data_IF_321551117732
#
_entry.id   IF_321551117732
#
_cell.length_a   1.000
_cell.length_b   1.000
_cell.length_c   1.000
_cell.angle_alpha   90.00
_cell.angle_beta   90.00
_cell.angle_gamma   90.00
#
_symmetry.space_group_name_H-M   'P 1'
#
loop_
_entity.id
_entity.type
_entity.pdbx_description
1 polymer ?
#
# COMPACT_ATOMS: atom_id res chain seq x y z
N UNK A 1 -44.39 -35.41 26.77
CA UNK A 1 -43.77 -34.83 25.52
C UNK A 1 -43.71 -33.19 25.33
N UNK A 2 -42.16 -32.71 25.83
CA UNK A 2 -41.85 -31.69 25.34
C UNK A 2 -41.37 -31.05 24.38
N UNK A 3 -41.58 -30.69 23.88
CA UNK A 3 -41.41 -30.21 22.23
C UNK A 3 -40.26 -29.47 21.96
N UNK A 4 -39.57 -30.12 21.16
CA UNK A 4 -37.95 -29.53 21.37
C UNK A 4 -37.61 -28.13 20.96
N UNK A 5 -37.16 -27.46 21.43
CA UNK A 5 -37.32 -25.74 21.34
C UNK A 5 -36.20 -25.75 20.08
N UNK A 6 -36.99 -24.89 19.24
CA UNK A 6 -36.42 -24.26 17.53
C UNK A 6 -34.94 -23.13 18.34
N UNK A 7 -34.08 -23.64 18.31
CA UNK A 7 -33.01 -22.58 18.78
C UNK A 7 -33.49 -21.78 17.11
N UNK A 8 -33.77 -20.40 17.38
CA UNK A 8 -33.88 -19.45 16.42
C UNK A 8 -32.42 -19.28 15.74
N UNK A 9 -32.77 -19.00 14.41
CA UNK A 9 -31.26 -18.43 13.62
C UNK A 9 -30.74 -17.24 14.51
N UNK A 10 -29.26 -16.60 14.89
CA UNK A 10 -29.06 -15.48 15.05
C UNK A 10 -29.05 -14.53 13.99
N UNK A 11 -28.96 -13.27 14.23
CA UNK A 11 -28.90 -12.69 12.62
C UNK A 11 -27.50 -12.43 12.22
N UNK A 12 -26.08 -12.89 13.31
CA UNK A 12 -24.88 -12.92 12.85
C UNK A 12 -24.63 -14.26 13.18
N UNK A 13 -24.57 -15.52 11.59
CA UNK A 13 -24.05 -16.31 12.42
C UNK A 13 -23.25 -16.67 10.97
N UNK A 14 -22.54 -18.04 11.36
CA UNK A 14 -21.66 -18.21 10.12
C UNK A 14 -22.41 -18.39 8.38
N UNK A 15 -23.94 -19.08 8.73
CA UNK A 15 -24.22 -19.38 7.41
C UNK A 15 -24.90 -17.90 6.95
N UNK A 16 -25.15 -17.27 7.82
CA UNK A 16 -25.34 -15.54 7.27
C UNK A 16 -24.19 -14.82 7.01
N UNK A 17 -23.09 -15.02 7.09
CA UNK A 17 -22.43 -14.69 6.56
C UNK A 17 -22.00 -13.97 5.34
N UNK A 18 -21.39 -12.33 4.96
CA UNK A 18 -21.29 -12.10 3.76
C UNK A 18 -20.25 -13.42 2.82
N UNK A 19 -20.47 -13.80 1.81
CA UNK A 19 -20.40 -14.97 1.02
C UNK A 19 -18.89 -14.27 0.61
N UNK A 20 -18.35 -13.30 0.31
CA UNK A 20 -17.27 -12.68 0.34
C UNK A 20 -16.29 -12.52 1.38
N UNK A 21 -16.86 -12.50 2.59
CA UNK A 21 -16.00 -12.77 3.76
C UNK A 21 -15.78 -14.21 4.24
N UNK A 22 -16.61 -14.92 3.90
CA UNK A 22 -16.23 -16.74 3.76
C UNK A 22 -14.79 -16.74 3.13
N UNK A 23 -15.07 -16.86 1.92
CA UNK A 23 -14.04 -16.24 1.04
C UNK A 23 -12.58 -16.09 1.04
N UNK A 24 -12.41 -14.68 1.62
CA UNK A 24 -11.07 -14.17 2.39
C UNK A 24 -10.41 -15.04 2.96
N UNK A 25 -9.08 -15.22 2.50
CA UNK A 25 -7.47 -16.07 2.78
C UNK A 25 -6.81 -15.09 3.10
N UNK A 26 -5.86 -14.88 4.68
CA UNK A 26 -5.26 -13.85 4.86
C UNK A 26 -4.10 -14.78 5.63
N UNK A 27 -3.35 -15.23 5.08
CA UNK A 27 -2.02 -16.20 5.57
C UNK A 27 -1.34 -15.76 6.30
N UNK A 28 -0.79 -14.44 6.13
CA UNK A 28 0.66 -13.75 7.32
C UNK A 28 0.16 -13.84 8.62
N UNK A 29 -0.99 -13.75 9.31
CA UNK A 29 -1.98 -14.42 10.57
C UNK A 29 -2.62 -15.17 10.28
N UNK A 30 -2.27 -16.22 9.57
CA UNK A 30 -3.29 -17.48 9.43
C UNK A 30 -2.48 -18.76 10.60
N UNK A 31 -2.77 -20.14 10.06
CA UNK A 31 -2.94 -21.50 11.30
C UNK A 31 -1.72 -21.26 11.58
N UNK A 32 -0.61 -21.14 11.42
CA UNK A 32 0.81 -20.81 11.80
C UNK A 32 0.69 -19.72 12.83
N UNK A 33 0.50 -18.52 12.55
CA UNK A 33 0.52 -17.79 13.70
C UNK A 33 -0.23 -18.17 14.75
N UNK A 34 -1.83 -18.23 14.72
CA UNK A 34 -2.47 -19.01 16.01
C UNK A 34 -1.81 -20.03 16.59
N UNK A 35 -0.93 -21.40 15.98
CA UNK A 35 -0.34 -22.23 16.33
C UNK A 35 0.75 -21.80 17.05
N UNK A 36 1.50 -20.43 16.72
CA UNK A 36 2.55 -19.72 17.75
C UNK A 36 2.28 -19.29 18.98
N UNK A 37 0.69 -18.68 18.66
CA UNK A 37 0.67 -17.94 19.34
C UNK A 37 -0.18 -18.49 20.86
N UNK A 38 -0.89 -20.26 20.83
CA UNK A 38 -1.45 -21.29 21.40
C UNK A 38 0.42 -21.79 22.01
N UNK A 39 1.35 -21.74 21.35
CA UNK A 39 2.82 -22.05 21.97
C UNK A 39 3.71 -21.19 22.82
N UNK A 40 3.55 -19.61 22.45
CA UNK A 40 3.69 -18.51 23.59
C UNK A 40 2.85 -18.74 24.92
N UNK A 41 1.47 -19.01 25.00
CA UNK A 41 0.85 -19.13 26.01
C UNK A 41 1.23 -20.26 26.84
N UNK A 42 1.41 -21.18 26.36
CA UNK A 42 2.48 -22.51 26.49
C UNK A 42 3.85 -22.02 27.21
N UNK A 43 4.09 -20.71 27.46
CA UNK A 43 5.63 -20.25 27.87
C UNK A 43 6.31 -20.71 27.08
N UNK A 44 6.59 -21.07 25.44
CA UNK A 44 7.33 -21.13 24.78
C UNK A 44 8.10 -19.77 24.18
N UNK A 45 9.23 -19.42 24.04
CA UNK A 45 9.86 -18.42 23.21
C UNK A 45 9.43 -18.67 21.96
N UNK A 46 9.29 -18.11 21.38
CA UNK A 46 8.78 -17.87 19.58
C UNK A 46 9.13 -16.80 19.34
N UNK A 47 10.02 -16.64 17.72
CA UNK A 47 10.33 -16.07 17.65
C UNK A 47 9.59 -15.43 16.13
N UNK A 48 8.57 -14.51 15.60
CA UNK A 48 8.28 -14.36 14.90
C UNK A 48 9.06 -13.41 13.62
N UNK A 49 9.13 -14.48 12.20
CA UNK A 49 9.77 -14.35 11.59
C UNK A 49 8.42 -13.98 10.23
N UNK A 50 7.61 -13.98 10.59
CA UNK A 50 6.00 -13.91 9.54
C UNK A 50 5.94 -12.50 9.77
N UNK A 51 6.31 -11.85 9.68
CA UNK A 51 5.80 -10.47 9.55
C UNK A 51 7.08 -9.42 9.51
N UNK A 52 7.33 -8.53 8.37
CA UNK A 52 8.16 -7.38 8.60
C UNK A 52 7.67 -6.51 9.14
N UNK A 53 8.02 -6.09 10.42
CA UNK A 53 7.78 -5.31 11.49
C UNK A 53 9.19 -5.07 12.12
N UNK A 54 10.18 -4.12 12.09
CA UNK A 54 11.37 -4.28 12.37
C UNK A 54 11.35 -3.40 13.58
N UNK A 55 10.67 -2.94 14.37
CA UNK A 55 10.96 -2.65 15.46
C UNK A 55 10.47 -3.48 16.33
N UNK A 56 9.93 -5.03 16.47
CA UNK A 56 9.46 -6.07 16.87
C UNK A 56 10.84 -6.85 16.80
N UNK A 57 11.54 -6.52 16.19
CA UNK A 57 13.15 -7.10 15.77
C UNK A 57 14.17 -6.67 16.51
N UNK A 58 13.68 -5.64 17.04
CA UNK A 58 15.13 -4.85 18.15
C UNK A 58 15.65 -3.23 17.09
N UNK A 59 14.78 -3.13 15.72
CA UNK A 59 15.23 -2.33 15.37
C UNK A 59 14.90 -0.50 16.07
N UNK A 60 15.86 0.20 16.44
CA UNK A 60 15.77 1.28 16.85
C UNK A 60 14.78 2.56 16.42
N UNK A 61 13.94 2.83 16.95
CA UNK A 61 13.44 3.80 16.25
C UNK A 61 14.21 5.03 15.97
N UNK A 62 14.23 6.11 14.81
CA UNK A 62 14.83 7.00 14.41
C UNK A 62 14.23 8.13 15.57
N UNK A 63 15.47 9.08 15.75
CA UNK A 63 14.95 10.27 17.21
C UNK A 63 14.68 11.33 16.75
N UNK A 64 14.84 11.65 15.31
CA UNK A 64 14.17 13.08 14.86
C UNK A 64 12.66 13.03 14.63
N UNK A 65 12.05 11.93 14.00
CA UNK A 65 10.54 12.26 13.64
C UNK A 65 10.12 11.80 15.18
N UNK A 66 10.36 11.20 16.36
CA UNK A 66 9.79 10.71 17.43
C UNK A 66 10.10 12.02 18.10
N UNK A 67 10.68 13.36 17.90
CA UNK A 67 10.90 14.32 19.29
C UNK A 67 9.85 15.25 18.26
N UNK A 68 9.58 15.28 16.61
CA UNK A 68 9.16 16.20 16.26
C UNK A 68 7.52 15.72 16.48
N UNK A 69 6.87 14.44 16.35
CA UNK A 69 5.28 13.75 16.91
C UNK A 69 5.50 14.09 18.16
N UNK A 70 6.06 14.15 19.27
CA UNK A 70 5.92 13.82 20.69
C UNK A 70 5.68 15.59 20.67
N UNK A 71 6.59 16.43 19.98
CA UNK A 71 6.19 18.16 20.34
C UNK A 71 4.86 18.06 20.06
N UNK A 72 4.74 17.73 18.54
CA UNK A 72 3.18 17.98 17.93
C UNK A 72 2.11 17.28 18.89
N UNK A 73 2.26 16.48 19.37
CA UNK A 73 0.82 15.44 20.23
C UNK A 73 0.87 16.14 21.78
N UNK A 74 2.04 16.84 22.33
CA UNK A 74 2.28 18.04 23.49
C UNK A 74 2.44 18.98 23.39
N UNK A 75 2.04 19.87 22.92
CA UNK A 75 2.68 21.06 21.99
C UNK A 75 2.73 22.20 23.10
N UNK A 76 2.33 22.05 24.50
CA UNK A 76 2.45 22.64 25.56
C UNK A 76 4.16 22.85 26.02
N UNK A 77 4.30 21.72 25.45
CA UNK A 77 6.09 21.52 25.96
C UNK A 77 6.91 22.60 25.29
N UNK A 78 6.33 23.63 23.78
CA UNK A 78 6.96 24.17 22.70
C UNK A 78 6.65 25.59 23.94
N UNK A 79 5.94 25.75 24.63
CA UNK A 79 6.45 27.15 25.56
C UNK A 79 7.03 26.70 27.12
N UNK A 80 8.01 25.99 26.91
CA UNK A 80 8.33 25.31 28.43
C UNK A 80 10.02 25.73 28.00
N UNK A 81 10.37 26.97 28.82
CA UNK A 81 11.50 27.70 28.65
C UNK A 81 13.21 26.53 28.70
N UNK A 82 12.66 25.51 29.08
CA UNK A 82 13.81 24.72 29.46
C UNK A 82 13.30 23.46 27.93
N UNK A 83 12.48 23.50 26.93
CA UNK A 83 12.27 23.15 26.04
C UNK A 83 13.67 22.71 25.14
N UNK A 84 14.30 23.33 24.58
CA UNK A 84 15.77 23.38 24.17
C UNK A 84 16.73 22.87 24.91
N UNK A 85 16.32 22.27 25.95
CA UNK A 85 17.37 21.33 27.31
C UNK A 85 17.28 20.05 26.51
N UNK A 86 15.82 19.72 26.17
CA UNK A 86 15.70 18.64 25.69
C UNK A 86 15.43 17.98 24.31
N UNK A 87 15.15 19.32 23.42
CA UNK A 87 14.45 18.76 21.94
C UNK A 87 15.78 19.81 21.35
N UNK A 88 15.93 19.02 20.32
CA UNK A 88 17.22 20.14 19.38
C UNK A 88 16.29 21.25 18.77
N UNK A 89 16.80 21.98 18.29
CA UNK A 89 16.42 22.98 17.57
C UNK A 89 15.14 22.96 16.66
N UNK A 90 15.68 21.87 16.08
CA UNK A 90 15.26 21.34 14.57
C UNK A 90 14.29 20.91 14.35
N UNK A 91 14.16 19.70 15.16
CA UNK A 91 12.91 19.36 15.90
C UNK A 91 11.99 20.24 16.41
N UNK A 92 12.35 21.07 17.29
CA UNK A 92 11.20 22.43 17.55
C UNK A 92 10.43 23.14 16.01
N UNK A 93 11.65 23.67 15.40
CA UNK A 93 11.11 24.08 14.03
C UNK A 93 10.44 23.39 13.66
N UNK A 94 10.43 21.74 13.35
CA UNK A 94 9.90 20.81 12.64
C UNK A 94 8.48 20.43 12.93
N UNK A 95 8.25 21.30 14.48
CA UNK A 95 7.27 20.69 15.14
C UNK A 95 6.20 21.99 15.03
N UNK A 96 6.71 23.32 15.26
CA UNK A 96 6.09 24.63 15.26
C UNK A 96 5.60 25.01 13.60
N UNK A 97 6.38 23.97 12.14
CA UNK A 97 5.83 23.67 10.58
C UNK A 97 4.47 23.44 10.74
N UNK A 98 4.44 22.17 11.37
CA UNK A 98 3.23 20.95 11.24
C UNK A 98 2.13 21.91 11.92
N UNK A 99 2.51 22.40 13.18
CA UNK A 99 1.56 22.81 14.05
C UNK A 99 0.81 23.95 13.36
N UNK A 100 1.88 24.54 12.67
CA UNK A 100 0.97 25.84 11.62
C UNK A 100 0.28 25.32 11.13
N UNK A 101 0.34 24.12 10.02
CA UNK A 101 -0.83 23.64 8.84
C UNK A 101 -1.94 22.59 9.60
N UNK A 102 -2.05 22.81 10.63
CA UNK A 102 -3.11 21.98 11.47
C UNK A 102 -3.75 23.05 12.64
N UNK A 103 -4.22 24.07 12.34
CA UNK A 103 -4.83 25.29 12.90
C UNK A 103 -5.69 24.46 14.61
N UNK A 104 -6.52 23.42 14.27
CA UNK A 104 -7.16 22.62 15.27
C UNK A 104 -6.02 21.49 16.09
N UNK A 105 -4.63 21.74 16.05
CA UNK A 105 -3.71 20.85 16.50
C UNK A 105 -4.30 19.07 15.53
N UNK A 106 -3.32 18.48 16.19
CA UNK A 106 -3.49 16.91 15.44
C UNK A 106 -5.10 16.09 16.08
N UNK A 107 -5.67 16.67 17.24
CA UNK A 107 -6.61 16.02 17.79
C UNK A 107 -7.73 16.60 16.39
N UNK A 108 -8.22 17.74 15.81
CA UNK A 108 -8.99 17.62 14.71
C UNK A 108 -9.21 17.05 13.19
N UNK A 109 -10.05 16.83 12.98
CA UNK A 109 -9.81 16.20 11.82
C UNK A 109 -9.68 17.17 10.50
N UNK A 110 -8.93 16.25 9.66
CA UNK A 110 -8.28 16.90 7.98
C UNK A 110 -9.35 17.08 7.33
N UNK A 111 -9.30 17.18 6.09
CA UNK A 111 -9.42 17.24 4.81
C UNK A 111 -9.65 15.60 4.61
N UNK A 112 -10.63 15.14 3.98
CA UNK A 112 -10.34 13.41 3.67
C UNK A 112 -9.40 12.71 3.17
N UNK A 113 -8.74 13.61 2.37
CA UNK A 113 -7.72 12.98 1.83
C UNK A 113 -6.60 14.03 2.63
N UNK A 114 -6.16 13.72 4.08
CA UNK A 114 -5.19 14.38 4.56
C UNK A 114 -4.57 16.20 4.52
N UNK A 115 -4.26 16.66 5.50
CA UNK A 115 -3.67 17.83 5.99
C UNK A 115 -3.26 18.62 4.36
N UNK A 116 -3.74 19.28 3.73
CA UNK A 116 -3.08 20.08 2.72
C UNK A 116 -1.71 20.18 2.74
N UNK A 117 -0.91 20.92 3.68
CA UNK A 117 0.02 21.45 3.94
C UNK A 117 0.90 19.91 3.73
N UNK A 118 0.49 18.69 4.39
CA UNK A 118 1.58 17.56 4.56
C UNK A 118 1.25 16.76 2.93
N UNK A 119 -0.09 17.04 2.28
CA UNK A 119 -0.15 16.56 0.70
C UNK A 119 1.22 17.33 0.09
N UNK A 120 0.98 18.49 -0.02
CA UNK A 120 2.11 19.59 -1.00
C UNK A 120 3.39 18.91 -0.57
N UNK A 121 3.51 18.96 0.91
CA UNK A 121 5.50 17.69 1.19
C UNK A 121 5.46 16.98 0.42
N UNK A 122 4.23 15.84 0.63
CA UNK A 122 4.31 14.45 -0.42
C UNK A 122 4.62 14.76 -1.63
N UNK A 123 3.66 15.78 -2.60
CA UNK A 123 4.21 16.09 -3.90
C UNK A 123 5.80 16.62 -4.09
N UNK A 124 6.54 17.82 -3.17
CA UNK A 124 7.54 17.94 -3.10
C UNK A 124 8.85 16.74 -3.16
N UNK A 125 8.37 15.71 -2.34
CA UNK A 125 9.00 14.58 -2.36
C UNK A 125 9.22 14.17 -3.48
N UNK A 126 7.76 13.71 -4.12
CA UNK A 126 7.76 12.62 -5.41
C UNK A 126 8.18 13.71 -6.24
N UNK A 127 8.25 14.83 -6.77
CA UNK A 127 9.12 15.62 -7.64
C UNK A 127 10.30 15.45 -7.40
N UNK A 128 11.05 15.88 -6.33
CA UNK A 128 12.49 15.82 -6.02
C UNK A 128 12.72 14.08 -6.66
N UNK A 129 12.43 13.35 -6.21
CA UNK A 129 12.83 11.90 -6.69
C UNK A 129 12.64 11.80 -7.78
N UNK A 130 11.06 12.16 -8.56
CA UNK A 130 10.75 11.69 -9.93
C UNK A 130 12.03 13.01 -11.07
N UNK A 131 11.84 13.96 -10.99
CA UNK A 131 12.10 15.19 -11.61
C UNK A 131 10.81 15.89 -12.65
N UNK A 132 9.75 15.60 -11.83
CA UNK A 132 8.55 15.69 -12.33
C UNK A 132 7.37 16.18 -11.64
N UNK A 133 7.00 17.39 -11.69
CA UNK A 133 5.97 17.76 -10.80
C UNK A 133 4.46 16.70 -10.55
N UNK A 134 4.35 16.82 -9.38
CA UNK A 134 2.80 16.09 -8.85
C UNK A 134 1.97 17.14 -8.22
N UNK A 135 0.82 16.87 -8.24
CA UNK A 135 -0.09 17.48 -7.90
C UNK A 135 -0.63 16.96 -6.05
N UNK A 136 -0.77 18.11 -5.62
CA UNK A 136 -0.85 17.45 -3.92
C UNK A 136 -2.71 17.09 -4.00
N UNK A 137 -3.43 17.81 -5.23
CA UNK A 137 -4.75 17.31 -5.21
C UNK A 137 -5.26 16.01 -5.28
N UNK A 138 -3.85 15.23 -6.01
CA UNK A 138 -4.13 14.20 -6.47
C UNK A 138 -3.53 13.01 -5.73
N UNK A 139 -3.07 13.49 -3.91
CA UNK A 139 -2.43 12.43 -3.33
C UNK A 139 -3.31 12.28 -1.97
N UNK A 140 -4.04 10.71 -1.59
CA UNK A 140 -4.41 10.80 -0.33
C UNK A 140 -3.26 10.36 0.86
N UNK A 141 -3.96 10.71 1.44
CA UNK A 141 -2.81 10.19 3.17
C UNK A 141 -4.26 9.02 3.37
N UNK A 142 -3.33 8.10 3.95
CA UNK A 142 -3.98 6.82 4.34
C UNK A 142 -3.72 6.32 5.28
N UNK A 143 -4.44 5.01 6.46
CA UNK A 143 -3.99 4.23 7.47
C UNK A 143 -2.89 3.42 7.32
N UNK A 144 -1.79 3.41 6.38
CA UNK A 144 -1.18 2.65 5.82
C UNK A 144 -1.30 2.29 4.36
N UNK A 145 -0.28 2.06 3.05
CA UNK A 145 -0.63 1.85 2.23
C UNK A 145 -1.68 0.42 2.08
N UNK A 146 -1.80 0.09 2.84
CA UNK A 146 -2.95 -1.40 2.97
C UNK A 146 -4.23 -0.54 2.71
N UNK A 147 -4.60 0.27 3.20
CA UNK A 147 -6.30 1.08 2.69
C UNK A 147 -6.28 1.89 1.79
N UNK A 148 -4.80 2.52 1.58
CA UNK A 148 -4.72 2.74 -0.01
C UNK A 148 -5.32 1.96 -1.32
N UNK A 149 -4.63 0.50 -1.06
CA UNK A 149 -4.52 -0.33 -1.98
C UNK A 149 -6.41 -1.19 -1.86
N UNK A 150 -6.50 -1.03 -0.56
CA UNK A 150 -7.94 -1.50 -0.55
C UNK A 150 -8.93 -0.76 -0.82
N UNK A 151 -9.22 0.64 -0.80
CA UNK A 151 -9.83 1.79 -1.50
C UNK A 151 -9.64 2.14 -2.94
N UNK A 152 -8.52 1.20 -3.23
CA UNK A 152 -8.27 1.68 -5.15
C UNK A 152 -9.23 -0.11 -5.46
N UNK A 153 -9.00 -0.68 -4.85
CA UNK A 153 -9.55 -2.68 -5.14
C UNK A 153 -11.44 -2.12 -5.34
N UNK A 154 -11.72 -1.41 -3.89
CA UNK A 154 -13.14 -1.49 -4.18
C UNK A 154 -13.71 -0.61 -5.00
N UNK A 155 -12.95 0.57 -5.41
CA UNK A 155 -13.36 1.95 -6.62
C UNK A 155 -12.80 1.13 -7.99
N UNK A 156 -12.48 -0.17 -8.56
CA UNK A 156 -11.99 -0.36 -9.71
C UNK A 156 -13.40 -1.80 -9.56
N UNK A 157 -13.43 -2.53 -8.85
CA UNK A 157 -14.10 -4.34 -8.33
C UNK A 157 -15.54 -3.32 -9.03
N UNK A 158 -16.45 -3.84 -9.52
CA UNK A 158 -18.02 -3.80 -9.60
C UNK A 158 -18.56 -4.79 -9.31
N UNK A 159 -18.30 -6.48 -9.58
CA UNK A 159 -18.94 -7.46 -9.30
C UNK A 159 -17.52 -8.68 -10.24
N UNK A 160 -18.14 -10.06 -10.03
CA UNK A 160 -16.99 -10.95 -9.99
C UNK A 160 -16.79 -11.28 -11.57
N UNK A 161 -16.98 -10.24 -12.07
CA UNK A 161 -16.55 -10.09 -13.81
C UNK A 161 -15.40 -9.67 -13.66
N UNK A 162 -15.35 -8.63 -12.86
CA UNK A 162 -13.76 -7.80 -12.88
C UNK A 162 -12.75 -8.25 -12.14
N UNK A 163 -11.67 -8.35 -13.25
CA UNK A 163 -10.28 -9.15 -12.81
C UNK A 163 -9.43 -7.51 -12.49
N UNK A 164 -8.80 -8.52 -11.66
CA UNK A 164 -7.19 -7.84 -11.25
C UNK A 164 -6.36 -8.50 -11.45
N UNK A 165 -4.92 -8.26 -12.55
CA UNK A 165 -3.91 -8.93 -13.00
C UNK A 165 -3.01 -8.79 -11.54
N UNK A 166 -2.74 -9.70 -10.80
CA UNK A 166 -1.99 -9.45 -9.52
C UNK A 166 -0.82 -10.88 -9.53
N UNK A 167 0.80 -10.89 -9.20
CA UNK A 167 2.09 -11.27 -9.09
C UNK A 167 1.58 -12.54 -8.61
N UNK A 168 2.25 -13.60 -8.91
CA UNK A 168 2.40 -14.80 -8.45
C UNK A 168 4.25 -15.52 -8.48
N UNK A 169 4.74 -15.24 -7.10
CA UNK A 169 3.98 -15.06 -5.38
C UNK A 169 3.55 -13.67 -5.52
N UNK A 170 2.85 -13.34 -4.60
CA UNK A 170 2.31 -11.79 -3.91
C UNK A 170 2.27 -11.78 -2.11
N UNK A 171 2.36 -10.65 -1.92
CA UNK A 171 2.04 -9.80 -0.67
C UNK A 171 0.21 -10.25 -0.82
N UNK A 172 -0.21 -11.12 0.45
CA UNK A 172 -1.88 -11.46 0.34
C UNK A 172 -2.65 -10.83 1.08
N UNK A 173 -2.51 -9.48 0.79
CA UNK A 173 -3.69 -8.11 1.20
C UNK A 173 -4.27 -8.12 -0.24
N UNK A 174 -3.64 -8.32 -1.57
CA UNK A 174 -3.86 -8.52 -2.70
C UNK A 174 -5.28 -9.57 -3.28
N UNK A 175 -4.90 -10.28 -3.03
CA UNK A 175 -5.64 -11.44 -3.49
C UNK A 175 -7.44 -11.62 -2.20
N UNK A 176 -6.66 -10.99 -0.78
CA UNK A 176 -7.87 -11.15 0.32
C UNK A 176 -8.66 -9.76 0.11
N UNK A 177 -8.16 -8.94 -0.50
CA UNK A 177 -8.98 -7.63 -0.80
C UNK A 177 -9.75 -8.14 -1.90
N UNK A 178 -9.42 -8.36 -3.39
CA UNK A 178 -10.28 -8.68 -4.41
C UNK A 178 -11.64 -9.33 -4.02
N UNK A 179 -11.28 -10.82 -3.58
CA UNK A 179 -12.20 -11.54 -2.57
C UNK A 179 -13.26 -10.97 -1.86
N UNK A 180 -12.46 -9.89 -0.64
CA UNK A 180 -13.51 -9.50 -0.22
C UNK A 180 -14.70 -8.40 -0.93
N UNK A 181 -14.40 -7.69 -2.11
CA UNK A 181 -14.76 -7.04 -2.82
C UNK A 181 -15.45 -7.78 -3.94
N UNK A 182 -15.73 -9.12 -4.03
CA UNK A 182 -16.10 -9.75 -5.10
C UNK A 182 -15.73 -9.90 -6.22
N UNK A 183 -14.07 -9.55 -6.40
CA UNK A 183 -13.46 -9.49 -7.53
C UNK A 183 -13.00 -10.99 -7.94
N UNK A 184 -12.23 -10.90 -9.44
CA UNK A 184 -11.44 -12.13 -9.68
C UNK A 184 -10.42 -11.43 -9.82
N UNK A 185 -9.33 -12.98 -8.99
CA UNK A 185 -8.31 -12.58 -9.47
C UNK A 185 -7.38 -13.19 -10.66
N UNK A 186 -7.02 -12.44 -11.26
CA UNK A 186 -6.00 -13.27 -12.51
C UNK A 186 -4.68 -13.18 -12.14
N UNK A 187 -3.69 -14.74 -12.13
CA UNK A 187 -2.61 -14.52 -11.57
C UNK A 187 -1.87 -14.29 -13.01
N UNK A 188 -0.70 -13.69 -12.40
CA UNK A 188 0.26 -13.49 -13.87
C UNK A 188 1.63 -13.89 -12.42
N UNK A 189 2.76 -15.09 -13.30
CA UNK A 189 3.70 -15.80 -12.47
C UNK A 189 4.92 -14.94 -12.92
N UNK A 190 5.28 -15.22 -11.64
CA UNK A 190 6.88 -14.36 -11.62
C UNK A 190 8.19 -15.82 -12.02
N UNK A 191 8.68 -15.75 -13.03
CA UNK A 191 9.90 -16.22 -13.62
C UNK A 191 10.72 -16.40 -12.22
N UNK A 192 10.92 -17.48 -11.82
CA UNK A 192 12.02 -17.94 -10.53
C UNK A 192 13.34 -17.81 -10.78
N UNK A 193 13.28 -18.85 -12.20
CA UNK A 193 14.92 -18.63 -12.77
C UNK A 193 15.63 -17.60 -13.44
N UNK A 194 14.46 -16.47 -13.53
CA UNK A 194 14.89 -14.75 -14.56
C UNK A 194 14.69 -13.60 -13.01
N UNK A 195 15.61 -14.27 -11.81
CA UNK A 195 15.39 -13.00 -10.87
C UNK A 195 14.12 -12.97 -10.36
N UNK A 196 12.95 -13.76 -10.65
CA UNK A 196 11.27 -13.49 -10.44
C UNK A 196 10.92 -12.29 -11.19
N UNK A 197 11.41 -12.17 -12.59
CA UNK A 197 11.03 -11.48 -13.56
C UNK A 197 9.67 -11.36 -13.88
N UNK A 198 9.60 -10.55 -15.10
CA UNK A 198 8.28 -10.52 -15.74
C UNK A 198 8.30 -10.70 -17.38
N UNK A 199 7.44 -12.28 -17.03
CA UNK A 199 7.10 -12.91 -18.63
C UNK A 199 5.90 -12.30 -19.32
N UNK A 200 6.31 -10.90 -20.38
CA UNK A 200 5.26 -10.69 -21.51
C UNK A 200 4.11 -11.08 -22.02
N UNK A 201 5.10 -12.74 -22.48
CA UNK A 201 4.65 -13.68 -23.36
C UNK A 201 3.52 -13.85 -22.44
N UNK A 202 3.54 -15.05 -21.17
CA UNK A 202 2.68 -15.27 -20.24
C UNK A 202 1.49 -14.26 -19.96
N UNK A 203 1.49 -13.08 -19.78
CA UNK A 203 1.26 -11.70 -19.41
C UNK A 203 -0.16 -11.25 -20.16
N UNK A 204 0.32 -11.75 -21.49
CA UNK A 204 -0.29 -11.55 -22.46
C UNK A 204 -1.37 -12.82 -22.40
N UNK A 205 -1.10 -14.04 -22.58
CA UNK A 205 -1.89 -15.07 -23.03
C UNK A 205 -2.83 -15.01 -21.98
N UNK A 206 -2.67 -14.69 -20.24
CA UNK A 206 -2.95 -14.92 -19.23
C UNK A 206 -4.13 -14.00 -19.50
N UNK A 207 -3.89 -12.71 -19.63
CA UNK A 207 -5.31 -11.47 -20.42
C UNK A 207 -6.03 -12.31 -21.07
N UNK A 208 -5.81 -12.63 -22.24
CA UNK A 208 -6.92 -13.17 -23.53
C UNK A 208 -7.47 -14.11 -22.85
N UNK A 209 -6.63 -15.03 -21.75
CA UNK A 209 -7.83 -16.05 -21.65
C UNK A 209 -8.45 -15.66 -20.69
N UNK A 210 -8.80 -14.92 -19.40
CA UNK A 210 -9.51 -14.16 -18.35
C UNK A 210 -10.57 -13.51 -19.42
N UNK A 211 -10.26 -13.34 -20.30
CA UNK A 211 -11.02 -12.15 -21.30
C UNK A 211 -12.41 -13.11 -21.77
N UNK A 212 -11.56 -14.57 -22.43
CA UNK A 212 -12.08 -15.31 -23.04
C UNK A 212 -13.21 -16.19 -22.53
N UNK A 213 -13.17 -15.89 -20.66
CA UNK A 213 -14.23 -16.77 -20.11
C UNK A 213 -14.97 -15.14 -19.61
N UNK A 214 -15.22 -14.33 -20.26
CA UNK A 214 -15.81 -13.50 -19.61
C UNK A 214 -15.45 -12.31 -18.66
N UNK A 215 -13.78 -12.37 -18.17
CA UNK A 215 -13.57 -11.58 -16.82
C UNK A 215 -12.99 -10.15 -18.27
N UNK A 216 -13.85 -8.71 -17.29
CA UNK A 216 -13.03 -7.92 -17.61
C UNK A 216 -12.14 -7.18 -16.74
N UNK A 217 -10.57 -7.22 -17.85
CA UNK A 217 -9.82 -7.22 -16.82
C UNK A 217 -9.28 -5.66 -16.46
N UNK A 218 -9.39 -5.47 -15.72
CA UNK A 218 -9.69 -3.51 -15.39
C UNK A 218 -8.06 -2.93 -14.68
N UNK A 219 -7.58 -3.80 -14.06
CA UNK A 219 -6.40 -3.43 -13.52
C UNK A 219 -5.21 -4.59 -13.36
N UNK A 220 -3.52 -4.37 -13.35
CA UNK A 220 -2.53 -4.72 -13.26
C UNK A 220 -1.65 -4.57 -11.33
N UNK A 221 -1.91 -4.97 -10.28
CA UNK A 221 -1.05 -4.75 -9.43
C UNK A 221 0.61 -5.53 -10.29
N UNK A 222 1.94 -4.36 -9.56
CA UNK A 222 3.03 -4.33 -9.54
C UNK A 222 3.60 -4.49 -8.24
N UNK A 223 4.57 -5.08 -7.44
CA UNK A 223 4.79 -5.04 -6.22
C UNK A 223 6.43 -4.87 -6.56
N UNK A 224 7.24 -3.42 -6.34
CA UNK A 224 8.36 -3.17 -6.75
C UNK A 224 8.96 -2.24 -5.53
N UNK A 225 10.16 -2.21 -4.81
CA UNK A 225 10.43 -3.59 -4.84
C UNK A 225 9.57 -5.32 -4.50
N UNK A 226 10.04 -6.36 -4.60
CA UNK A 226 9.08 -7.12 -4.60
C UNK A 226 8.63 -7.96 -3.25
N UNK A 227 7.59 -8.88 -3.00
CA UNK A 227 7.38 -9.16 -1.41
C UNK A 227 6.36 -10.47 -1.94
N UNK A 228 7.05 -11.33 -1.89
CA UNK A 228 8.21 -12.11 -0.90
C UNK A 228 9.38 -11.89 -1.92
N UNK A 229 9.24 -11.79 -3.08
CA UNK A 229 10.59 -12.33 -3.81
C UNK A 229 11.93 -11.42 -3.37
N UNK A 230 11.81 -10.01 -3.27
CA UNK A 230 12.49 -9.17 -2.99
C UNK A 230 13.58 -8.55 -4.56
N UNK A 231 13.06 -8.80 -5.67
CA UNK A 231 13.60 -8.34 -6.65
C UNK A 231 12.83 -6.82 -6.34
N UNK A 232 14.11 -5.99 -7.83
CA UNK A 232 13.84 -4.55 -8.37
C UNK A 232 13.60 -4.72 -9.23
N UNK A 233 12.44 -4.13 -10.11
CA UNK A 233 12.78 -3.60 -11.42
C UNK A 233 13.31 -3.01 -11.92
N UNK A 234 14.23 -3.37 -13.26
CA UNK A 234 14.95 -2.66 -14.31
C UNK A 234 13.75 -1.46 -14.74
N UNK A 235 14.27 -0.17 -15.31
CA UNK A 235 13.98 0.67 -15.86
C UNK A 235 12.98 0.04 -17.28
N UNK A 236 13.83 -0.67 -17.99
CA UNK A 236 13.34 -1.74 -19.27
C UNK A 236 12.42 -2.59 -18.80
N UNK A 237 11.90 -3.30 -17.47
CA UNK A 237 10.92 -3.82 -17.12
C UNK A 237 9.72 -2.63 -16.99
N UNK A 238 10.04 -1.70 -16.30
CA UNK A 238 8.95 -0.48 -16.38
C UNK A 238 8.83 -0.29 -17.48
N UNK A 239 9.46 0.08 -18.52
CA UNK A 239 8.69 0.45 -19.91
C UNK A 239 8.31 -0.56 -20.39
N UNK A 240 8.21 -1.97 -20.58
CA UNK A 240 7.80 -2.94 -20.66
C UNK A 240 6.53 -2.86 -20.21
N UNK A 241 6.27 -2.83 -19.03
CA UNK A 241 5.16 -3.07 -18.40
C UNK A 241 4.13 -1.83 -18.46
N UNK A 242 4.77 -0.42 -18.56
CA UNK A 242 3.40 0.87 -18.57
C UNK A 242 3.74 0.21 -20.54
N UNK A 243 4.10 -0.06 -21.19
CA UNK A 243 3.79 -0.25 -22.58
C UNK A 243 2.50 -1.32 -22.51
N UNK A 244 2.87 -2.49 -21.86
CA UNK A 244 1.82 -3.49 -21.60
C UNK A 244 0.58 -2.98 -21.08
N UNK A 245 0.21 -1.96 -20.01
CA UNK A 245 -0.63 -1.70 -19.52
C UNK A 245 -1.13 -0.61 -20.62
N UNK A 246 -0.69 0.34 -21.57
CA UNK A 246 -1.20 0.80 -22.42
C UNK A 246 -1.74 0.30 -23.12
N UNK A 247 -1.97 -0.81 -23.51
CA UNK A 247 -2.20 -1.07 -24.78
C UNK A 247 -2.98 -2.48 -24.61
N UNK A 248 -3.36 -3.07 -23.15
CA UNK A 248 -4.53 -3.64 -22.92
C UNK A 248 -5.60 -3.25 -21.91
N UNK A 249 -5.36 -1.42 -21.84
CA UNK A 249 -5.69 -0.51 -21.41
C UNK A 249 -6.33 -0.79 -19.96
N UNK A 250 -5.47 -1.37 -19.08
CA UNK A 250 -5.19 -1.16 -17.78
C UNK A 250 -4.67 -0.54 -16.82
N UNK A 251 -5.64 -0.06 -15.50
CA UNK A 251 -5.00 0.89 -14.89
C UNK A 251 -3.96 0.20 -13.88
N UNK A 252 -2.56 0.67 -14.03
CA UNK A 252 -1.00 0.08 -13.16
C UNK A 252 -1.42 0.46 -11.45
N UNK A 253 -1.74 -0.48 -10.64
CA UNK A 253 -1.63 0.14 -9.08
C UNK A 253 0.25 -0.66 -8.89
N UNK A 254 0.75 0.65 -8.88
CA UNK A 254 2.20 0.24 -8.39
C UNK A 254 2.32 0.26 -6.99
N UNK A 255 2.47 -0.92 -6.07
CA UNK A 255 2.95 -0.79 -5.06
C UNK A 255 4.94 -0.93 -4.49
N UNK A 256 5.05 0.41 -3.79
CA UNK A 256 6.50 0.72 -3.84
C UNK A 256 6.47 1.38 -2.66
N UNK A 257 6.10 0.67 -1.72
CA UNK A 257 6.32 0.44 -0.16
C UNK A 257 7.52 0.41 -0.19
N UNK A 258 8.35 -0.88 -0.78
CA UNK A 258 10.39 -0.85 -0.58
C UNK A 258 11.47 -0.36 -0.67
N UNK A 259 10.54 1.28 -1.59
CA UNK A 259 11.38 1.74 -1.92
C UNK A 259 12.75 2.68 -1.61
N UNK A 260 12.98 2.50 -0.72
CA UNK A 260 13.85 2.47 0.54
C UNK A 260 14.94 1.53 0.94
N UNK A 261 14.78 0.49 0.64
CA UNK A 261 14.92 -0.87 0.69
C UNK A 261 15.65 -1.70 -0.72
N UNK A 262 16.58 -1.04 -0.68
CA UNK A 262 17.50 -1.28 -1.95
C UNK A 262 19.21 -1.70 -1.49
N UNK A 263 19.43 -3.24 -1.76
CA UNK A 263 20.59 -3.45 -1.21
C UNK A 263 21.65 -3.75 -2.16
N UNK A 264 21.04 -3.69 -3.70
CA UNK A 264 21.76 -4.15 -4.92
C UNK A 264 22.30 -2.43 -5.35
N UNK A 265 23.80 -1.55 -6.00
CA UNK A 265 23.64 -0.23 -6.18
C UNK A 265 23.61 -0.52 -7.48
N UNK A 266 23.66 -1.51 -8.61
CA UNK A 266 23.36 -1.64 -9.84
C UNK A 266 22.00 -1.92 -10.50
N UNK A 267 20.75 -2.25 -9.30
CA UNK A 267 19.72 -2.05 -9.03
C UNK A 267 18.74 -0.68 -8.41
N UNK A 268 19.08 0.15 -8.52
CA UNK A 268 18.18 1.44 -7.76
C UNK A 268 16.96 1.17 -8.04
N UNK A 269 16.01 1.72 -6.77
CA UNK A 269 14.59 2.25 -7.34
C UNK A 269 14.43 2.78 -8.23
N UNK A 270 13.36 2.88 -9.15
CA UNK A 270 13.31 3.73 -10.28
C UNK A 270 11.27 3.38 -10.02
N UNK A 271 10.69 4.67 -9.87
CA UNK A 271 8.98 5.03 -9.60
C UNK A 271 8.68 4.61 -11.11
N UNK A 272 7.68 3.66 -11.37
CA UNK A 272 6.80 3.55 -12.26
C UNK A 272 6.55 4.90 -13.01
N UNK A 273 5.79 5.78 -12.14
CA UNK A 273 5.57 7.13 -12.50
C UNK A 273 6.47 8.05 -13.08
N UNK A 274 7.86 7.70 -12.70
CA UNK A 274 8.88 8.58 -13.29
C UNK A 274 9.53 7.89 -14.88
N UNK A 275 9.12 6.70 -14.62
CA UNK A 275 9.47 5.84 -16.24
C UNK A 275 8.73 6.34 -16.91
N UNK A 276 7.17 6.20 -16.35
CA UNK A 276 5.57 6.66 -17.36
C UNK A 276 6.00 8.11 -17.64
N UNK A 277 6.61 9.30 -17.06
CA UNK A 277 6.99 10.78 -17.42
C UNK A 277 8.16 10.70 -18.16
N UNK A 278 9.30 9.86 -18.65
CA UNK A 278 9.80 9.65 -19.21
C UNK A 278 9.75 9.09 -20.50
N UNK A 279 9.07 8.78 -20.61
CA UNK A 279 8.62 7.94 -21.53
C UNK A 279 7.51 8.93 -22.99
N UNK A 280 7.42 9.63 -22.13
CA UNK A 280 6.52 10.80 -23.12
C UNK A 280 4.91 10.46 -23.36
N UNK A 281 4.28 11.84 -24.43
CA UNK A 281 3.02 10.89 -24.97
C UNK A 281 3.40 10.36 -25.82
N UNK A 282 1.99 9.27 -26.19
CA UNK A 282 1.07 9.62 -25.79
C UNK A 282 0.88 8.88 -24.22
N UNK A 283 1.53 7.53 -23.83
CA UNK A 283 1.36 7.23 -22.65
C UNK A 283 1.58 7.84 -21.31
N UNK A 284 2.57 8.92 -21.13
CA UNK A 284 2.10 9.94 -20.08
C UNK A 284 1.00 10.20 -20.02
N UNK A 285 0.51 10.59 -20.59
CA UNK A 285 -0.90 11.29 -20.86
C UNK A 285 -1.99 10.61 -20.50
N UNK A 286 -1.94 8.90 -21.15
CA UNK A 286 -3.24 8.33 -21.32
C UNK A 286 -2.94 6.59 -19.91
N UNK A 287 -1.84 6.32 -19.85
CA UNK A 287 -2.26 5.43 -18.72
C UNK A 287 -2.14 6.02 -17.52
N UNK A 288 -3.30 4.74 -16.84
CA UNK A 288 -3.96 5.04 -15.37
C UNK A 288 -2.92 4.59 -14.83
N UNK A 289 -2.24 5.63 -13.13
CA UNK A 289 -1.21 4.76 -12.80
C UNK A 289 -1.51 5.69 -11.20
N UNK A 290 -1.93 4.21 -10.22
CA UNK A 290 -1.71 4.41 -9.08
C UNK A 290 -0.34 4.40 -8.45
N UNK A 291 0.28 5.29 -7.62
CA UNK A 291 1.51 4.62 -6.91
C UNK A 291 1.73 4.47 -5.63
N UNK A 292 1.59 3.52 -4.54
CA UNK A 292 0.96 3.71 -3.15
C UNK A 292 2.65 3.20 -2.31
N UNK A 293 2.56 4.00 -1.22
CA UNK A 293 3.57 4.25 -0.60
C UNK A 293 3.20 4.66 1.34
N UNK A 294 4.00 3.92 2.12
CA UNK A 294 3.91 3.97 3.01
C UNK A 294 5.29 4.24 4.62
N UNK A 295 4.99 4.59 5.38
CA UNK A 295 5.78 4.64 6.64
C UNK A 295 6.69 3.88 7.35
N UNK A 296 5.73 2.88 6.91
CA UNK A 296 5.88 1.29 7.81
C UNK A 296 7.00 0.50 7.46
N UNK A 297 8.01 0.59 6.22
CA UNK A 297 8.88 -0.01 5.92
C UNK A 297 10.27 0.85 5.73
N UNK A 298 11.20 0.36 4.70
CA UNK A 298 12.33 1.41 5.24
C UNK A 298 13.27 1.16 6.31
N UNK A 299 14.27 2.20 6.12
CA UNK A 299 15.23 2.44 7.88
C UNK A 299 13.90 3.11 8.78
N UNK A 300 12.69 4.05 8.48
CA UNK A 300 11.67 4.33 9.48
C UNK A 300 10.96 3.10 10.12
N UNK A 301 10.61 1.82 9.41
CA UNK A 301 10.11 1.07 10.40
C UNK A 301 8.89 1.40 11.23
N UNK A 302 8.17 2.50 11.37
CA UNK A 302 7.14 2.79 11.71
C UNK A 302 5.98 2.45 11.88
N UNK A 303 5.85 0.99 11.85
CA UNK A 303 4.44 0.21 11.38
C UNK A 303 3.13 0.00 12.26
N UNK A 304 3.77 0.75 13.72
CA UNK A 304 2.06 0.95 14.25
C UNK A 304 1.60 2.13 14.18
N UNK A 305 2.32 3.15 13.47
CA UNK A 305 1.95 4.73 12.79
C UNK A 305 1.11 4.79 12.20
N UNK A 306 0.88 3.88 11.11
CA UNK A 306 -0.26 3.40 10.33
C UNK A 306 -0.21 4.72 8.98
N UNK A 307 1.27 4.93 8.98
CA UNK A 307 1.20 6.50 7.87
C UNK A 307 1.29 5.60 6.71
N UNK A 308 0.39 6.58 5.55
CA UNK A 308 1.11 5.86 4.40
C UNK A 308 0.09 7.17 3.11
N UNK A 309 0.79 6.98 1.95
CA UNK A 309 -0.48 7.55 0.85
C UNK A 309 -0.41 6.83 -0.67
N UNK A 310 -1.14 7.19 -0.94
CA UNK A 310 -0.82 6.66 -2.91
C UNK A 310 -1.59 7.93 -3.26
N UNK A 311 -0.95 7.83 -4.83
CA UNK A 311 -0.98 9.15 -5.48
C UNK A 311 -1.81 8.92 -7.07
N UNK A 312 -2.42 9.47 -7.16
CA UNK A 312 -3.00 9.19 -8.57
C UNK A 312 -2.73 10.00 -10.24
N UNK A 313 -2.24 9.30 -10.78
CA UNK A 313 -1.43 10.05 -12.35
C UNK A 313 -2.30 9.46 -13.33
N UNK A 314 -2.99 10.43 -14.51
CA UNK A 314 -4.36 10.19 -15.37
C UNK A 314 -5.64 9.35 -15.40
N UNK A 315 -5.45 10.10 -13.96
CA UNK A 315 -6.73 9.40 -13.29
C UNK A 315 -7.95 10.29 -13.38
N UNK A 316 -9.43 10.76 -13.61
CA UNK A 316 -10.61 11.74 -13.84
C UNK A 316 -10.78 12.24 -12.69
N UNK A 317 -10.94 13.25 -12.13
CA UNK A 317 -11.17 13.71 -11.03
C UNK A 317 -12.70 13.09 -10.05
N UNK A 318 -13.14 12.99 -11.17
CA UNK A 318 -14.38 11.99 -10.49
C UNK A 318 -14.38 10.14 -10.00
N UNK A 319 -13.04 10.25 -10.24
CA UNK A 319 -12.65 8.67 -9.68
C UNK A 319 -13.04 8.18 -8.50
N UNK A 320 -12.40 9.23 -7.72
CA UNK A 320 -11.94 8.91 -6.00
C UNK A 320 -14.01 9.11 -5.14
N UNK A 321 -14.28 8.62 -4.70
CA UNK A 321 -15.77 8.70 -4.21
C UNK A 321 -15.12 9.61 -3.00
N UNK A 322 -16.01 10.97 -2.12
CA UNK A 322 -15.70 11.04 -0.96
C UNK A 322 -15.53 10.69 -0.13
#
# INVERSE_FOLDING_TARGET
MFGGGGGGRKPLDYEELNENVKKVQYAVRGELYLRASELQKEGKKIIFTNVGNPHALGQKPLTFPRQVVALCQAPFLLDDPNVGLIFPADAIARAKHYLAMAPGGLGAYSDSRGIPGIRKEVAEFIERRDGYPSDPELIYLTDGASKGVMQMLNTIIRNERDGILVPVPQYPLYSAAISLFGGSLVPYYLEEEANWGLDFVNLRQTVASARSKGITVRAMVIINPGNPTGQCLSEGNIKELLKFCFHENLVLLADEVYQQNIYQDERPFISARKVLFDMGPPMSREVQLVSFHTVSKGYWGECGQRGGYFEMTNLPPKVMPL
#
